data_IF_426376618211
#
_entry.id   IF_426376618211
#
_cell.length_a   1.000
_cell.length_b   1.000
_cell.length_c   1.000
_cell.angle_alpha   90.00
_cell.angle_beta   90.00
_cell.angle_gamma   90.00
#
_symmetry.space_group_name_H-M   'P 1'
#
loop_
_entity.id
_entity.type
_entity.pdbx_description
1 polymer ?
#
# COMPACT_ATOMS: atom_id res chain seq x y z
N UNK A 1 -2.29 25.62 -9.31
CA UNK A 1 -0.90 24.85 -9.62
C UNK A 1 -0.87 23.28 -8.37
N UNK A 2 -2.02 23.30 -6.88
CA UNK A 2 -1.33 22.39 -6.06
C UNK A 2 -2.25 21.06 -6.49
N UNK A 3 -3.31 21.07 -7.16
CA UNK A 3 -3.75 20.01 -8.03
C UNK A 3 -2.93 19.38 -9.46
N UNK A 4 -2.25 19.97 -9.88
CA UNK A 4 -1.49 19.55 -10.67
C UNK A 4 -0.48 18.70 -10.37
N UNK A 5 0.87 19.46 -9.32
CA UNK A 5 1.77 18.65 -8.40
C UNK A 5 1.22 17.92 -8.13
N UNK A 6 -0.09 17.47 -7.33
CA UNK A 6 -0.39 16.22 -6.85
C UNK A 6 -0.57 15.20 -7.50
N UNK A 7 -1.29 15.23 -8.98
CA UNK A 7 -1.48 14.42 -10.25
C UNK A 7 -0.45 13.92 -10.53
N UNK A 8 1.20 15.12 -10.67
CA UNK A 8 2.08 14.75 -11.31
C UNK A 8 2.68 13.35 -10.09
N UNK A 9 2.83 14.20 -8.70
CA UNK A 9 3.62 12.98 -7.67
C UNK A 9 2.76 11.39 -7.80
N UNK A 10 1.36 11.66 -7.81
CA UNK A 10 0.60 10.38 -7.74
C UNK A 10 1.47 9.92 -9.28
N UNK A 11 0.95 10.02 -10.27
CA UNK A 11 1.72 9.36 -11.24
C UNK A 11 2.95 9.03 -11.10
N UNK A 12 4.14 9.63 -10.72
CA UNK A 12 5.47 8.97 -10.66
C UNK A 12 5.16 7.80 -9.53
N UNK A 13 4.75 8.20 -8.64
CA UNK A 13 4.48 6.79 -7.54
C UNK A 13 4.22 6.08 -8.07
N UNK A 14 3.57 5.94 -9.08
CA UNK A 14 2.77 4.80 -10.05
C UNK A 14 3.97 4.03 -10.85
N UNK A 15 4.19 5.19 -11.70
CA UNK A 15 5.19 4.91 -12.30
C UNK A 15 6.15 4.03 -12.01
N UNK A 16 7.19 4.48 -10.61
CA UNK A 16 8.04 3.51 -9.71
C UNK A 16 7.81 2.31 -9.34
N UNK A 17 6.43 2.35 -9.02
CA UNK A 17 5.75 1.15 -8.74
C UNK A 17 5.49 0.09 -9.68
N UNK A 18 4.83 0.53 -10.85
CA UNK A 18 4.62 -0.46 -11.89
C UNK A 18 6.20 -1.13 -12.50
N UNK A 19 7.44 -0.18 -12.49
CA UNK A 19 8.36 -0.83 -12.74
C UNK A 19 8.89 -2.04 -11.70
N UNK A 20 8.66 -1.89 -10.24
CA UNK A 20 8.92 -2.60 -9.57
C UNK A 20 8.15 -3.88 -9.22
N UNK A 21 6.48 -3.65 -10.00
CA UNK A 21 6.21 -4.62 -9.97
C UNK A 21 6.18 -5.85 -11.11
N UNK A 22 6.99 -4.86 -12.82
CA UNK A 22 7.26 -5.35 -13.73
C UNK A 22 8.58 -6.40 -13.15
N UNK A 23 9.40 -5.88 -12.12
CA UNK A 23 10.49 -6.58 -11.95
C UNK A 23 10.27 -8.49 -11.05
N UNK A 24 8.93 -7.99 -9.73
CA UNK A 24 8.30 -8.52 -9.10
C UNK A 24 7.70 -10.02 -9.96
N UNK A 25 6.94 -9.47 -11.39
CA UNK A 25 6.65 -10.41 -11.90
C UNK A 25 7.43 -11.35 -12.95
N UNK A 26 8.15 -10.61 -13.12
CA UNK A 26 9.28 -11.46 -13.76
C UNK A 26 10.12 -11.63 -12.88
N UNK A 27 10.69 -12.01 -11.79
CA UNK A 27 11.16 -12.85 -10.76
C UNK A 27 10.27 -13.90 -10.45
N UNK A 28 8.85 -14.19 -9.98
CA UNK A 28 7.51 -14.99 -9.74
C UNK A 28 8.00 -15.97 -11.12
N UNK A 29 7.73 -15.70 -12.25
CA UNK A 29 7.74 -16.42 -13.34
C UNK A 29 9.56 -17.48 -13.69
N UNK A 30 10.45 -16.52 -13.08
CA UNK A 30 11.61 -17.34 -13.66
C UNK A 30 11.74 -18.30 -12.28
N UNK A 31 11.28 -17.76 -10.82
CA UNK A 31 11.30 -19.17 -9.99
C UNK A 31 10.09 -20.06 -10.09
N UNK A 32 8.99 -20.09 -11.01
CA UNK A 32 8.39 -21.02 -11.48
C UNK A 32 8.90 -21.91 -12.77
N UNK A 33 9.44 -21.24 -13.20
CA UNK A 33 10.80 -21.55 -14.26
C UNK A 33 11.64 -22.87 -13.61
N UNK A 34 12.32 -22.04 -12.71
CA UNK A 34 12.89 -22.90 -11.63
C UNK A 34 12.71 -23.71 -11.52
N UNK A 35 11.54 -24.23 -10.15
CA UNK A 35 11.09 -25.26 -10.00
C UNK A 35 10.41 -26.21 -10.94
N UNK A 36 9.79 -26.11 -12.30
CA UNK A 36 9.51 -26.74 -13.17
C UNK A 36 10.94 -27.97 -13.44
N UNK A 37 12.26 -27.55 -13.71
CA UNK A 37 13.43 -27.43 -14.15
C UNK A 37 13.81 -28.61 -12.77
N UNK A 38 14.04 -28.43 -11.39
CA UNK A 38 14.31 -28.97 -10.80
C UNK A 38 13.29 -29.95 -10.63
N UNK A 39 11.64 -29.75 -10.54
CA UNK A 39 11.03 -31.08 -10.86
C UNK A 39 11.32 -31.72 -11.98
N UNK A 40 11.81 -31.25 -13.04
CA UNK A 40 12.10 -32.65 -14.62
C UNK A 40 13.64 -32.98 -13.84
N UNK A 41 14.13 -32.98 -13.63
CA UNK A 41 15.63 -33.56 -12.96
C UNK A 41 15.53 -34.39 -11.94
N UNK A 42 14.69 -33.73 -11.01
CA UNK A 42 14.39 -34.62 -10.00
C UNK A 42 13.61 -35.64 -10.01
N UNK A 43 12.30 -35.98 -11.10
CA UNK A 43 11.50 -36.69 -11.14
C UNK A 43 12.22 -37.39 -12.80
N UNK A 44 12.90 -37.34 -13.60
CA UNK A 44 14.35 -37.96 -14.36
C UNK A 44 14.66 -39.18 -13.49
N UNK A 45 15.11 -39.06 -12.44
CA UNK A 45 16.39 -39.77 -11.25
C UNK A 45 15.33 -40.63 -10.11
N UNK A 46 14.87 -41.65 -10.50
CA UNK A 46 14.10 -42.58 -9.29
C UNK A 46 14.69 -42.84 -7.87
N UNK A 47 15.06 -41.54 -7.14
CA UNK A 47 15.42 -41.44 -5.51
C UNK A 47 15.06 -40.47 -5.00
N UNK A 48 13.64 -39.81 -4.69
CA UNK A 48 13.06 -38.85 -3.83
C UNK A 48 13.15 -39.86 -2.28
N UNK A 49 15.03 -39.76 -1.96
CA UNK A 49 15.14 -39.50 -0.32
C UNK A 49 14.15 -38.10 0.18
N UNK A 50 13.97 -38.48 1.80
CA UNK A 50 13.63 -37.41 2.61
C UNK A 50 14.28 -35.96 2.17
N UNK A 51 15.25 -35.76 1.13
CA UNK A 51 16.10 -34.56 1.29
C UNK A 51 15.81 -33.95 -0.34
N UNK A 52 15.24 -34.27 -0.88
CA UNK A 52 14.26 -34.05 -1.80
C UNK A 52 13.65 -32.44 -2.20
N UNK A 53 13.94 -31.69 -1.15
CA UNK A 53 13.10 -30.24 -1.35
C UNK A 53 14.00 -29.60 -2.22
N UNK A 54 13.14 -28.59 -2.85
CA UNK A 54 14.08 -27.75 -3.62
C UNK A 54 14.97 -26.56 -2.58
N UNK A 55 16.32 -26.31 -3.07
CA UNK A 55 16.91 -25.14 -2.85
C UNK A 55 16.35 -23.97 -2.52
N UNK A 56 16.61 -23.64 -1.11
CA UNK A 56 15.44 -22.73 -0.51
C UNK A 56 16.00 -21.53 -0.98
N UNK A 57 16.69 -21.10 -1.73
CA UNK A 57 17.33 -19.89 -2.81
C UNK A 57 16.14 -19.50 -3.64
N UNK A 58 14.80 -20.65 -4.12
CA UNK A 58 14.04 -20.92 -5.47
C UNK A 58 12.79 -20.20 -4.56
N UNK A 59 12.40 -20.71 -3.13
CA UNK A 59 11.71 -19.78 -2.88
C UNK A 59 11.85 -18.65 -1.85
N UNK A 60 13.15 -18.31 -1.74
CA UNK A 60 13.62 -17.10 -1.54
C UNK A 60 13.21 -15.91 -2.82
N UNK A 61 13.35 -16.33 -3.72
CA UNK A 61 13.33 -15.69 -4.86
C UNK A 61 11.63 -15.88 -5.47
N UNK A 62 11.23 -16.64 -5.05
CA UNK A 62 9.48 -16.58 -4.91
C UNK A 62 8.81 -15.90 -4.30
N UNK A 63 9.60 -15.56 -3.22
CA UNK A 63 8.98 -14.72 -2.19
C UNK A 63 9.16 -13.36 -2.42
N UNK A 64 10.34 -12.96 -3.06
CA UNK A 64 10.99 -11.58 -3.14
C UNK A 64 9.98 -11.53 -4.22
N UNK A 65 9.20 -12.15 -5.18
CA UNK A 65 8.84 -11.37 -6.26
C UNK A 65 7.33 -10.94 -5.78
N UNK A 66 6.91 -12.21 -4.77
CA UNK A 66 5.62 -11.68 -4.53
C UNK A 66 5.54 -10.51 -3.43
N UNK A 67 6.12 -10.04 -2.49
CA UNK A 67 6.63 -9.36 -1.97
C UNK A 67 6.92 -7.96 -2.62
N UNK A 68 6.94 -7.74 -3.90
CA UNK A 68 7.27 -6.80 -4.45
C UNK A 68 6.44 -6.25 -5.67
N UNK A 69 5.18 -7.38 -5.67
CA UNK A 69 3.97 -7.32 -6.29
C UNK A 69 3.11 -6.59 -5.35
N UNK A 70 3.18 -6.99 -4.08
CA UNK A 70 2.62 -6.70 -2.88
C UNK A 70 2.54 -5.33 -2.55
N UNK A 71 4.09 -4.90 -2.25
CA UNK A 71 4.48 -2.99 -2.65
C UNK A 71 4.03 -2.65 -3.73
N UNK A 72 3.66 -2.83 -4.84
CA UNK A 72 3.16 -2.89 -6.18
C UNK A 72 1.97 -2.19 -5.99
N UNK A 73 0.90 -3.59 -5.74
CA UNK A 73 -0.63 -3.61 -5.41
C UNK A 73 -0.76 -2.18 -4.32
N UNK A 74 0.01 -2.31 -3.29
CA UNK A 74 -0.28 -1.14 -2.04
C UNK A 74 0.11 0.32 -2.23
N UNK A 75 1.27 0.37 -3.39
CA UNK A 75 1.46 1.69 -4.07
C UNK A 75 0.79 2.09 -4.88
N UNK A 76 0.27 1.43 -6.06
CA UNK A 76 -0.83 1.87 -6.79
C UNK A 76 -2.24 2.33 -5.81
N UNK A 77 -2.75 1.69 -4.80
CA UNK A 77 -3.73 1.80 -4.20
C UNK A 77 -3.23 3.36 -3.40
N UNK A 78 -1.86 3.18 -2.45
CA UNK A 78 -1.61 4.58 -1.91
C UNK A 78 -1.57 6.00 -2.87
N UNK A 79 -1.31 5.60 -4.13
CA UNK A 79 -1.24 6.81 -5.15
C UNK A 79 -2.81 7.13 -4.93
N UNK A 80 -3.65 6.06 -5.92
CA UNK A 80 -5.21 6.58 -6.02
C UNK A 80 -6.40 7.16 -5.09
N UNK A 81 -5.91 6.26 -3.84
CA UNK A 81 -7.26 6.47 -2.76
C UNK A 81 -6.39 8.38 -2.32
N UNK A 82 -4.77 8.37 -1.90
CA UNK A 82 -4.27 9.47 -0.98
C UNK A 82 -4.61 9.25 0.52
N UNK A 83 -5.36 7.79 1.09
CA UNK A 83 -5.62 7.84 2.18
C UNK A 83 -4.26 7.41 2.99
N UNK A 84 -4.37 8.54 4.35
CA UNK A 84 -3.42 8.09 4.97
C UNK A 84 -3.16 6.77 5.31
N UNK A 85 -3.98 5.81 5.86
CA UNK A 85 -3.59 4.53 6.22
C UNK A 85 -2.82 3.62 5.13
N UNK A 86 -3.60 4.06 3.85
CA UNK A 86 -2.93 2.99 2.41
C UNK A 86 -1.43 3.35 2.38
N UNK A 87 -1.51 5.04 2.07
CA UNK A 87 -0.20 5.05 2.41
C UNK A 87 1.16 4.84 3.83
N UNK A 88 0.17 4.86 4.82
CA UNK A 88 1.10 4.20 5.71
C UNK A 88 1.74 3.07 5.33
N UNK A 89 0.45 1.79 5.36
CA UNK A 89 0.65 0.40 4.62
C UNK A 89 1.96 0.91 3.83
N UNK A 90 1.66 1.26 2.69
CA UNK A 90 2.53 0.93 1.77
C UNK A 90 4.29 1.79 1.96
N UNK A 91 4.33 2.86 3.06
CA UNK A 91 5.99 3.24 3.72
C UNK A 91 6.64 2.27 4.36
N UNK A 92 5.67 1.41 5.22
CA UNK A 92 6.16 0.89 5.95
C UNK A 92 6.45 -0.58 5.37
N UNK A 93 6.19 -0.91 4.59
CA UNK A 93 6.27 -2.35 3.34
C UNK A 93 8.01 -1.97 2.33
N UNK A 94 7.99 -0.36 2.06
CA UNK A 94 9.15 -0.26 1.58
C UNK A 94 10.09 -0.05 2.63
N UNK A 95 9.80 0.32 3.54
CA UNK A 95 10.95 0.13 4.78
C UNK A 95 11.43 -0.85 5.20
N UNK A 96 10.11 -1.77 5.82
CA UNK A 96 10.65 -3.26 5.77
C UNK A 96 11.62 -3.91 4.48
N UNK A 97 11.28 -3.10 3.28
CA UNK A 97 12.51 -3.39 2.11
C UNK A 97 13.61 -2.88 2.02
N UNK A 98 13.81 -1.71 3.17
CA UNK A 98 15.08 -1.03 3.05
C UNK A 98 16.23 -1.67 4.54
N UNK A 99 15.43 -2.15 5.32
CA UNK A 99 15.81 -2.78 6.08
C UNK A 99 16.09 -4.54 6.49
N UNK A 100 15.21 -5.46 5.24
CA UNK A 100 15.67 -6.52 4.80
C UNK A 100 17.26 -5.89 4.11
N UNK A 101 17.31 -5.49 3.07
CA UNK A 101 18.53 -5.02 2.33
C UNK A 101 19.34 -4.76 3.24
N UNK A 102 19.33 -3.54 4.16
CA UNK A 102 20.35 -3.00 5.62
C UNK A 102 20.77 -5.17 6.07
N UNK A 103 19.54 -5.67 6.46
CA UNK A 103 20.02 -6.45 7.13
C UNK A 103 20.89 -7.69 6.35
N UNK A 104 20.84 -8.25 4.99
CA UNK A 104 21.50 -8.90 4.25
C UNK A 104 22.88 -8.31 3.86
N UNK A 105 22.98 -6.65 3.61
CA UNK A 105 24.26 -6.37 3.39
C UNK A 105 25.16 -6.21 4.86
N UNK A 106 24.66 -6.04 6.10
CA UNK A 106 25.10 -6.99 7.33
C UNK A 106 25.49 -7.42 7.80
N UNK A 107 24.92 -8.48 7.55
CA UNK A 107 25.31 -10.32 7.14
C UNK A 107 26.81 -10.23 6.65
N UNK A 108 26.35 -10.47 4.80
CA UNK A 108 27.69 -10.47 3.92
C UNK A 108 28.70 -9.67 4.65
N UNK A 109 28.50 -8.74 5.27
CA UNK A 109 29.78 -8.13 5.89
C UNK A 109 30.45 -8.39 7.22
N UNK A 110 29.54 -8.74 7.97
CA UNK A 110 29.56 -9.30 9.31
C UNK A 110 29.98 -11.22 9.06
N UNK A 111 29.49 -11.50 8.25
CA UNK A 111 29.47 -12.93 8.30
C UNK A 111 30.95 -13.46 7.40
N UNK A 112 31.96 -13.64 7.97
CA UNK A 112 33.41 -14.06 7.14
C UNK A 112 32.98 -15.48 6.59
N UNK A 113 32.26 -16.77 6.82
CA UNK A 113 31.45 -17.79 6.18
C UNK A 113 30.35 -17.80 5.41
N UNK A 114 29.81 -16.55 4.77
CA UNK A 114 28.73 -16.49 4.26
C UNK A 114 28.56 -17.40 2.35
N UNK A 115 29.72 -17.33 2.41
CA UNK A 115 29.59 -18.43 0.87
C UNK A 115 29.33 -19.80 0.97
N UNK A 116 29.80 -20.19 2.44
CA UNK A 116 29.56 -21.69 2.98
C UNK A 116 27.38 -22.42 3.26
N UNK A 117 26.97 -20.62 3.44
CA UNK A 117 25.79 -21.48 3.16
C UNK A 117 25.01 -21.56 1.94
N UNK A 118 25.93 -21.73 0.62
CA UNK A 118 25.24 -22.40 -0.74
C UNK A 118 25.30 -23.61 -0.52
N UNK A 119 24.49 -24.15 -1.47
CA UNK A 119 24.61 -25.72 -1.44
C UNK A 119 25.41 -25.82 -2.81
N UNK A 120 26.36 -26.93 -2.98
CA UNK A 120 27.25 -27.21 -3.84
C UNK A 120 27.60 -27.20 -4.62
N UNK A 121 27.97 -26.32 -5.44
CA UNK A 121 27.73 -25.83 -7.05
C UNK A 121 28.16 -26.50 -8.47
N UNK A 122 28.38 -27.68 -8.46
CA UNK A 122 29.45 -28.65 -9.62
C UNK A 122 29.21 -27.91 -10.93
N UNK A 123 28.22 -26.95 -11.18
CA UNK A 123 28.74 -26.14 -12.45
C UNK A 123 29.83 -25.26 -12.22
N UNK A 124 30.04 -24.72 -11.42
CA UNK A 124 30.96 -23.97 -10.87
C UNK A 124 30.65 -22.22 -11.80
N UNK A 125 29.30 -22.34 -12.11
CA UNK A 125 28.74 -20.84 -12.33
C UNK A 125 28.57 -19.85 -11.40
N UNK A 126 28.89 -20.30 -9.96
CA UNK A 126 28.57 -19.42 -9.04
C UNK A 126 29.71 -18.92 -8.38
N UNK A 127 30.44 -19.28 -9.11
CA UNK A 127 32.54 -18.81 -8.96
C UNK A 127 32.53 -18.16 -10.18
N UNK A 128 31.79 -18.40 -11.60
CA UNK A 128 31.95 -17.29 -12.53
C UNK A 128 30.82 -15.75 -12.11
N UNK A 129 29.66 -16.29 -11.64
CA UNK A 129 29.00 -14.83 -11.15
C UNK A 129 29.63 -14.15 -9.97
N UNK A 130 30.44 -14.52 -9.40
CA UNK A 130 31.33 -13.97 -8.05
C UNK A 130 32.43 -13.35 -9.03
N UNK A 131 32.99 -13.80 -10.04
CA UNK A 131 34.26 -13.31 -10.37
C UNK A 131 33.83 -12.01 -11.33
N UNK A 132 31.88 -11.84 -11.90
CA UNK A 132 31.70 -11.04 -12.54
C UNK A 132 31.35 -9.72 -11.75
N UNK A 133 30.78 -10.01 -10.65
CA UNK A 133 30.62 -8.80 -9.43
C UNK A 133 31.64 -8.22 -9.12
N UNK A 134 33.26 -9.29 -8.85
CA UNK A 134 34.14 -7.92 -8.96
C UNK A 134 34.68 -7.65 -9.51
N UNK A 135 35.00 -8.25 -10.83
CA UNK A 135 35.31 -6.97 -12.37
C UNK A 135 34.52 -6.04 -12.44
N UNK A 136 32.86 -5.66 -11.73
CA UNK A 136 32.24 -4.83 -12.29
C UNK A 136 31.90 -4.04 -11.23
N UNK A 137 32.73 -4.33 -9.87
CA UNK A 137 32.41 -3.95 -8.32
C UNK A 137 31.69 -2.43 -8.79
N UNK A 138 31.99 -1.25 -9.29
CA UNK A 138 31.72 -0.15 -9.51
C UNK A 138 30.38 0.04 -10.11
N UNK A 139 29.87 -1.06 -11.40
CA UNK A 139 28.98 -1.08 -11.76
C UNK A 139 27.52 -1.80 -10.74
N UNK A 140 27.83 -2.66 -9.84
CA UNK A 140 26.70 -3.09 -9.29
C UNK A 140 27.08 -2.11 -7.71
N UNK A 141 27.79 -1.45 -7.59
CA UNK A 141 27.63 -0.21 -6.64
C UNK A 141 26.85 1.01 -6.94
N UNK A 142 26.62 1.20 -8.31
CA UNK A 142 25.91 2.27 -8.54
C UNK A 142 24.57 1.79 -8.92
N UNK A 143 24.38 0.27 -9.24
CA UNK A 143 23.12 -0.61 -9.54
C UNK A 143 22.26 -0.08 -7.84
N UNK A 144 22.70 -0.66 -6.94
CA UNK A 144 22.60 -0.47 -5.57
C UNK A 144 22.24 0.91 -5.27
N UNK A 145 23.00 1.79 -5.01
CA UNK A 145 22.15 3.18 -5.01
C UNK A 145 21.64 3.46 -5.37
N UNK A 146 21.31 3.17 -6.79
CA UNK A 146 19.98 3.65 -7.59
C UNK A 146 18.41 3.00 -7.07
N UNK A 147 18.79 2.19 -6.59
CA UNK A 147 17.80 1.37 -5.65
C UNK A 147 17.42 1.49 -4.36
N UNK A 148 18.42 2.10 -3.48
CA UNK A 148 18.20 2.74 -2.43
C UNK A 148 17.61 3.93 -2.80
N UNK A 149 17.89 4.58 -3.47
CA UNK A 149 17.66 6.14 -4.19
C UNK A 149 15.79 6.41 -4.93
N UNK A 150 15.95 5.04 -5.41
CA UNK A 150 14.28 4.78 -5.66
C UNK A 150 13.55 4.26 -4.61
N UNK A 151 13.85 3.58 -3.98
CA UNK A 151 13.27 3.17 -2.42
C UNK A 151 13.09 4.53 -1.81
N UNK A 152 13.93 5.49 -1.30
CA UNK A 152 13.91 6.34 -0.70
C UNK A 152 12.72 7.86 -1.10
N UNK A 153 12.98 8.04 -2.68
CA UNK A 153 12.20 8.58 -3.66
C UNK A 153 10.90 7.98 -3.01
N UNK A 154 10.33 7.15 -3.06
CA UNK A 154 9.03 6.28 -3.15
C UNK A 154 8.55 6.62 -1.94
N UNK A 155 9.38 6.48 -0.93
CA UNK A 155 9.22 7.06 0.91
C UNK A 155 8.42 8.68 0.52
N UNK A 156 9.75 9.31 0.08
CA UNK A 156 9.31 11.33 -0.20
C UNK A 156 8.02 11.36 -0.87
N UNK A 157 7.40 10.91 -2.09
CA UNK A 157 6.84 10.64 -2.47
C UNK A 157 5.44 10.24 -1.72
N UNK A 158 5.63 9.37 -1.19
CA UNK A 158 4.26 9.65 0.07
C UNK A 158 4.36 10.16 0.75
N UNK A 159 5.41 10.26 1.63
CA UNK A 159 5.33 11.77 2.29
C UNK A 159 4.79 12.50 1.72
N UNK A 160 4.85 13.53 0.75
CA UNK A 160 4.76 15.04 -0.13
C UNK A 160 2.84 14.01 -0.37
N UNK A 161 3.13 13.38 -0.83
CA UNK A 161 1.24 13.46 -1.07
C UNK A 161 0.25 13.16 0.00
N UNK A 162 0.74 12.46 1.40
CA UNK A 162 0.14 12.42 2.74
C UNK A 162 -0.40 13.86 3.31
N UNK A 163 1.12 14.68 3.08
CA UNK A 163 0.93 15.82 3.96
C UNK A 163 -0.19 16.68 3.02
N UNK A 164 0.43 16.79 1.84
CA UNK A 164 -0.70 17.15 0.90
C UNK A 164 -2.64 17.61 1.10
N UNK A 165 -2.62 16.50 2.02
CA UNK A 165 -4.29 16.16 2.77
C UNK A 165 -5.24 15.69 1.82
N UNK A 166 -6.30 14.94 1.90
CA UNK A 166 -7.90 14.79 1.09
C UNK A 166 -8.26 16.43 0.38
N UNK A 167 -8.19 17.63 1.76
CA UNK A 167 -8.73 18.52 1.36
C UNK A 167 -8.62 19.39 0.36
N UNK A 168 -7.02 19.60 0.13
CA UNK A 168 -6.91 21.03 -0.53
C UNK A 168 -7.31 21.04 -1.69
N UNK A 169 -8.61 20.37 -2.14
CA UNK A 169 -9.03 20.28 -3.68
C UNK A 169 -10.49 19.98 -3.20
N UNK A 170 -11.09 19.86 -2.32
CA UNK A 170 -12.58 19.31 -2.11
C UNK A 170 -13.19 20.97 -1.78
N UNK A 171 -12.26 21.77 -1.34
CA UNK A 171 -12.48 23.02 -0.71
C UNK A 171 -12.82 24.52 -1.40
N UNK A 172 -12.24 24.15 -2.83
CA UNK A 172 -12.16 25.60 -3.91
C UNK A 172 -13.00 24.97 -5.00
N UNK A 173 -13.49 23.87 -5.23
CA UNK A 173 -14.40 24.01 -6.65
C UNK A 173 -15.72 23.19 -5.98
N UNK A 174 -16.37 24.47 -4.92
CA UNK A 174 -17.98 24.10 -4.90
C UNK A 174 -19.03 25.34 -5.46
N UNK A 175 -19.00 25.92 -6.39
CA UNK A 175 -19.65 26.70 -6.55
C UNK A 175 -20.79 25.92 -8.09
N UNK A 176 -20.60 24.47 -7.89
CA UNK A 176 -21.73 24.39 -8.37
C UNK A 176 -22.42 23.32 -7.68
N UNK A 177 -23.82 23.75 -7.57
CA UNK A 177 -25.20 23.27 -6.90
C UNK A 177 -25.41 21.38 -6.89
N UNK A 178 -24.94 21.19 -5.68
CA UNK A 178 -26.16 19.73 -5.77
C UNK A 178 -26.35 19.44 -4.11
N UNK A 179 -27.29 19.74 -3.64
CA UNK A 179 -28.54 19.78 -2.67
C UNK A 179 -27.71 17.95 -2.23
N UNK A 180 -27.19 17.77 -0.81
CA UNK A 180 -27.42 16.59 -0.70
C UNK A 180 -28.32 15.96 0.42
N UNK A 181 -29.37 15.56 -0.66
CA UNK A 181 -30.07 14.29 -0.35
C UNK A 181 -30.19 13.15 0.45
N UNK A 182 -29.84 13.29 2.18
CA UNK A 182 -29.79 12.07 2.80
C UNK A 182 -29.41 13.23 4.33
N UNK A 183 -30.76 13.42 4.69
CA UNK A 183 -30.70 13.33 6.74
C UNK A 183 -31.38 11.39 6.70
N UNK A 184 -31.04 11.28 7.60
CA UNK A 184 -31.92 10.98 8.66
C UNK A 184 -31.53 11.80 10.25
N UNK A 185 -32.43 12.03 10.28
CA UNK A 185 -33.55 12.47 11.56
C UNK A 185 -33.16 12.26 13.04
N UNK A 186 -33.27 12.60 13.68
CA UNK A 186 -32.90 12.65 15.67
C UNK A 186 -31.54 12.61 15.61
N UNK A 187 -31.25 13.47 17.24
CA UNK A 187 -31.92 14.40 18.26
C UNK A 187 -30.84 14.40 18.89
N UNK A 188 -30.52 16.02 19.02
CA UNK A 188 -30.79 16.70 20.37
C UNK A 188 -30.49 18.66 20.35
N UNK A 189 -31.64 18.98 21.10
CA UNK A 189 -32.43 19.67 21.42
C UNK A 189 -30.89 20.36 21.92
N UNK A 190 -30.66 22.04 21.61
CA UNK A 190 -30.59 23.45 21.74
C UNK A 190 -31.34 23.38 23.11
N UNK A 191 -29.74 23.46 24.38
CA UNK A 191 -30.52 24.19 25.47
C UNK A 191 -29.97 25.39 25.34
N UNK A 192 -30.19 26.72 24.81
CA UNK A 192 -29.98 27.84 25.01
C UNK A 192 -30.78 28.79 25.56
N UNK A 193 -30.48 28.50 27.02
CA UNK A 193 -31.20 29.61 27.77
C UNK A 193 -31.26 31.29 27.21
N UNK A 194 -32.05 32.29 27.86
CA UNK A 194 -31.67 33.91 27.68
C UNK A 194 -33.05 33.96 28.66
N UNK A 195 -32.24 34.45 29.69
CA UNK A 195 -32.78 35.80 30.72
C UNK A 195 -34.30 36.38 30.44
N UNK A 196 -35.29 36.38 31.04
CA UNK A 196 -36.29 37.69 31.94
C UNK A 196 -36.94 38.72 30.98
N UNK A 197 -37.87 38.72 30.85
CA UNK A 197 -38.71 40.19 31.46
C UNK A 197 -40.10 40.16 31.17
N UNK A 198 -41.14 39.96 31.98
CA UNK A 198 -42.29 39.89 32.01
C UNK A 198 -42.47 41.63 32.01
N UNK A 199 -43.89 41.94 31.89
CA UNK A 199 -45.29 40.88 31.80
C UNK A 199 -46.19 41.89 31.13
N UNK A 200 -47.96 41.50 31.08
CA UNK A 200 -49.10 41.40 30.53
C UNK A 200 -49.93 41.48 29.13
N UNK A 201 -50.59 40.73 29.33
CA UNK A 201 -52.20 41.18 29.13
C UNK A 201 -53.21 39.85 29.23
N UNK A 202 -54.08 39.52 30.07
CA UNK A 202 -55.45 38.73 30.22
C UNK A 202 -56.08 38.64 29.03
N UNK A 203 -56.54 37.32 28.28
CA UNK A 203 -58.04 36.94 28.44
C UNK A 203 -58.30 35.35 28.51
N UNK A 204 -59.55 35.61 29.39
CA UNK A 204 -59.88 34.09 29.25
C UNK A 204 -61.22 33.90 28.01
N UNK A 205 -61.34 32.75 28.64
CA UNK A 205 -63.32 32.10 27.75
C UNK A 205 -62.96 30.23 27.91
N UNK A 206 -63.35 29.14 28.34
CA UNK A 206 -64.59 28.39 28.97
C UNK A 206 -65.03 27.78 27.58
N UNK A 207 -64.87 26.39 28.22
CA UNK A 207 -65.49 25.50 28.30
C UNK A 207 -67.18 25.24 26.93
N UNK A 208 -66.97 24.79 26.07
CA UNK A 208 -68.46 23.89 25.67
C UNK A 208 -68.15 22.37 25.09
N UNK A 209 -68.99 21.36 25.80
CA UNK A 209 -69.34 20.11 25.25
C UNK A 209 -70.28 20.03 24.57
N UNK A 210 -70.53 19.55 23.61
CA UNK A 210 -71.77 18.84 22.51
C UNK A 210 -71.15 17.79 22.05
N UNK A 211 -71.80 16.53 22.21
CA UNK A 211 -71.58 15.10 21.42
C UNK A 211 -72.87 15.02 20.17
N UNK A 212 -72.82 14.76 19.02
CA UNK A 212 -73.63 14.08 18.73
C UNK A 212 -73.31 14.21 17.07
N UNK A 213 -73.39 13.21 16.61
CA UNK A 213 -73.65 11.93 15.13
C UNK A 213 -74.38 13.02 13.97
N UNK A 214 -73.98 12.98 12.73
CA UNK A 214 -73.81 11.82 11.51
C UNK A 214 -73.44 11.85 10.55
N UNK A 215 -72.98 10.79 9.47
CA UNK A 215 -73.18 10.56 8.06
C UNK A 215 -72.96 11.86 7.26
N UNK A 216 -72.53 11.42 5.92
CA UNK A 216 -72.82 10.65 5.16
C UNK A 216 -72.01 10.54 4.16
N UNK A 217 -71.57 9.58 3.28
CA UNK A 217 -71.58 8.85 1.46
C UNK A 217 -70.11 9.38 0.80
N UNK A 218 -69.47 8.28 0.33
CA UNK A 218 -69.43 7.32 -0.06
C UNK A 218 -68.20 6.85 -0.36
#
# INVERSE_FOLDING_TARGET
MGRMVRSCLQSLLKLVNSVIGLVGMGMILYSFWMIRVWFRQVGTFWAAGPDSTPPWFIYTFLGLGVTFCLITCSGHVAAETANGHCLSCYMVLVFLLVMLEAAITADVFLNKDWEEDFPEDPTGRLNDFKNFVKRNFEMCKWVGLVIIAAQALSIFLAIIIRALGPDCASYYDSDDDYVPARLPLLKNHVQRTPYIVDPHVSSRNDSWNVSILKQVNR
#
